data_IF_863481036664
#
_entry.id   IF_863481036664
#
_cell.length_a   1.000
_cell.length_b   1.000
_cell.length_c   1.000
_cell.angle_alpha   90.00
_cell.angle_beta   90.00
_cell.angle_gamma   90.00
#
_symmetry.space_group_name_H-M   'P 1'
#
loop_
_entity.id
_entity.type
_entity.pdbx_description
1 polymer ?
#
# COMPACT_ATOMS: atom_id res chain seq x y z
N UNK A 1 11.40 1.26 -26.21
CA UNK A 1 10.85 1.97 -27.35
C UNK A 1 9.91 1.06 -27.57
N UNK A 2 8.79 1.45 -27.41
CA UNK A 2 7.00 0.70 -27.67
C UNK A 2 6.92 0.68 -28.88
N UNK A 3 7.25 0.07 -29.86
CA UNK A 3 6.39 0.11 -30.73
C UNK A 3 5.04 -0.79 -31.44
N UNK A 4 4.00 0.44 -31.81
CA UNK A 4 2.84 0.19 -31.78
C UNK A 4 2.91 -0.04 -33.59
N UNK A 5 2.00 -1.28 -33.76
CA UNK A 5 1.57 -2.00 -34.75
C UNK A 5 -0.03 -2.22 -35.28
N UNK A 6 -0.60 -0.86 -36.10
CA UNK A 6 -1.91 -1.62 -36.67
C UNK A 6 -2.16 -1.91 -37.30
N UNK A 7 -3.07 -3.35 -37.46
CA UNK A 7 -3.25 -4.07 -38.41
C UNK A 7 -4.98 -4.41 -38.80
N UNK A 8 -5.91 -4.80 -39.71
CA UNK A 8 -6.51 -5.06 -40.13
C UNK A 8 -6.75 -6.26 -40.44
N UNK A 9 -7.51 -7.16 -39.54
CA UNK A 9 -7.83 -8.80 -39.65
C UNK A 9 -9.36 -8.66 -40.44
N UNK A 10 -9.93 -9.45 -41.88
CA UNK A 10 -11.35 -9.68 -41.83
C UNK A 10 -12.02 -10.61 -41.62
N UNK A 11 -12.65 -10.84 -40.62
CA UNK A 11 -13.43 -11.96 -40.47
C UNK A 11 -14.58 -12.39 -40.98
N UNK A 12 -14.33 -13.32 -41.61
CA UNK A 12 -15.76 -14.15 -42.52
C UNK A 12 -16.63 -14.84 -41.76
N UNK A 13 -17.48 -14.50 -41.28
CA UNK A 13 -18.46 -15.07 -40.50
C UNK A 13 -19.62 -15.60 -41.69
N UNK A 14 -20.14 -16.63 -41.71
CA UNK A 14 -20.51 -17.08 -42.25
C UNK A 14 -21.96 -17.02 -41.54
N UNK A 15 -23.19 -15.66 -41.66
CA UNK A 15 -23.98 -15.15 -42.14
C UNK A 15 -24.39 -13.90 -42.06
N UNK A 16 -25.49 -13.91 -42.78
CA UNK A 16 -25.95 -12.42 -44.09
C UNK A 16 -25.69 -11.02 -43.44
N UNK A 17 -24.79 -10.47 -43.91
CA UNK A 17 -25.13 -8.93 -44.13
C UNK A 17 -24.84 -8.17 -42.40
N UNK A 18 -23.86 -8.02 -41.70
CA UNK A 18 -23.31 -6.63 -41.51
C UNK A 18 -21.75 -6.45 -41.66
N UNK A 19 -21.11 -5.61 -42.27
CA UNK A 19 -19.49 -5.13 -42.45
C UNK A 19 -18.83 -4.07 -41.30
N UNK A 20 -18.60 -4.35 -40.06
CA UNK A 20 -17.86 -4.10 -39.36
C UNK A 20 -16.47 -4.50 -39.49
N UNK A 21 -15.47 -3.19 -39.66
CA UNK A 21 -14.23 -3.61 -39.40
C UNK A 21 -13.92 -2.95 -37.94
N UNK A 22 -13.47 -4.06 -37.25
CA UNK A 22 -12.55 -3.82 -35.87
C UNK A 22 -10.64 -3.58 -36.03
N UNK A 23 -11.31 -2.89 -35.46
CA UNK A 23 -9.24 -2.34 -34.86
C UNK A 23 -9.02 -2.86 -33.66
N UNK A 24 -7.75 -3.56 -33.52
CA UNK A 24 -7.26 -4.44 -32.80
C UNK A 24 -6.06 -4.04 -32.13
N UNK A 25 -5.85 -3.21 -31.01
CA UNK A 25 -3.88 -2.95 -30.64
C UNK A 25 -3.45 -4.04 -30.12
N UNK A 26 -2.50 -4.48 -30.43
CA UNK A 26 -1.96 -5.36 -29.70
C UNK A 26 -0.13 -4.85 -29.20
N UNK A 27 -0.47 -5.14 -27.97
CA UNK A 27 1.03 -4.43 -27.12
C UNK A 27 1.70 -5.25 -26.52
N UNK A 28 3.00 -5.62 -27.22
CA UNK A 28 4.02 -6.97 -26.97
C UNK A 28 4.95 -6.29 -26.25
N UNK A 29 5.56 -6.51 -24.88
CA UNK A 29 6.56 -6.27 -24.13
C UNK A 29 7.72 -6.94 -24.39
N UNK A 30 8.98 -6.53 -24.95
CA UNK A 30 10.10 -7.36 -25.47
C UNK A 30 10.98 -7.42 -24.03
N UNK A 31 11.39 -8.94 -23.25
CA UNK A 31 12.02 -9.03 -22.84
C UNK A 31 13.56 -8.74 -22.79
N UNK A 32 14.06 -8.37 -22.28
CA UNK A 32 15.46 -8.49 -22.09
C UNK A 32 15.96 -8.56 -20.99
N UNK A 33 16.67 -9.46 -20.48
CA UNK A 33 17.43 -9.72 -19.51
C UNK A 33 19.05 -8.88 -19.00
N UNK A 34 19.10 -8.64 -17.86
CA UNK A 34 20.23 -7.76 -17.76
C UNK A 34 20.05 -8.29 -16.28
N UNK A 35 21.12 -8.66 -15.88
CA UNK A 35 21.69 -9.44 -14.38
C UNK A 35 22.48 -8.30 -13.58
N UNK A 36 22.39 -9.29 -12.12
CA UNK A 36 22.65 -8.22 -11.19
C UNK A 36 23.95 -6.73 -11.12
N UNK A 37 23.46 -5.89 -10.17
CA UNK A 37 24.56 -4.92 -10.18
C UNK A 37 23.76 -4.04 -8.81
N UNK A 38 25.04 -4.31 -7.73
CA UNK A 38 24.48 -4.26 -6.72
C UNK A 38 24.23 -2.45 -6.17
N UNK A 39 23.98 -2.01 -4.82
CA UNK A 39 23.50 -0.79 -4.11
C UNK A 39 25.15 -0.11 -4.16
N UNK A 40 25.12 1.46 -4.54
CA UNK A 40 25.86 2.37 -4.28
C UNK A 40 26.36 3.26 -5.94
N UNK A 41 24.67 4.03 -5.79
CA UNK A 41 25.24 5.21 -6.47
C UNK A 41 24.06 6.08 -7.04
N UNK A 42 23.19 6.46 -5.38
CA UNK A 42 22.14 7.11 -5.58
C UNK A 42 22.50 8.89 -4.51
N UNK A 43 24.16 8.54 -5.14
CA UNK A 43 24.30 10.43 -4.56
C UNK A 43 25.33 11.19 -5.85
N UNK A 44 24.82 11.38 -6.93
CA UNK A 44 25.31 12.24 -7.63
C UNK A 44 24.42 13.06 -8.61
N UNK A 45 23.54 13.07 -8.75
CA UNK A 45 22.26 13.34 -9.87
C UNK A 45 21.58 15.32 -8.50
N UNK A 46 22.42 15.51 -8.13
CA UNK A 46 21.74 16.71 -7.58
C UNK A 46 22.46 18.31 -8.37
N UNK A 47 23.58 17.95 -8.66
CA UNK A 47 24.16 19.29 -9.10
C UNK A 47 24.81 19.01 -10.89
N UNK A 48 23.55 19.79 -11.85
CA UNK A 48 24.33 19.97 -12.86
C UNK A 48 22.92 21.06 -13.50
N UNK A 49 22.57 21.95 -12.56
CA UNK A 49 21.68 23.12 -12.83
C UNK A 49 22.38 24.28 -12.66
N UNK A 50 23.44 24.61 -13.67
CA UNK A 50 23.52 26.21 -14.38
C UNK A 50 24.48 26.14 -15.21
N UNK A 51 24.20 26.77 -16.71
CA UNK A 51 25.01 26.78 -17.55
C UNK A 51 24.34 27.67 -18.48
N UNK A 52 24.38 29.00 -19.01
CA UNK A 52 23.91 29.81 -19.61
C UNK A 52 23.97 29.45 -21.06
N UNK A 53 22.39 30.30 -21.92
CA UNK A 53 22.24 30.37 -22.88
C UNK A 53 22.33 31.65 -23.12
N UNK A 54 23.29 32.11 -23.77
CA UNK A 54 23.46 33.20 -24.21
C UNK A 54 23.24 33.39 -25.96
N UNK A 55 23.02 34.06 -26.59
CA UNK A 55 22.32 34.28 -28.08
C UNK A 55 23.17 33.32 -29.12
N UNK A 56 22.11 32.65 -29.97
CA UNK A 56 21.92 32.24 -31.33
C UNK A 56 20.66 32.76 -32.25
N UNK A 57 21.30 32.95 -33.39
CA UNK A 57 20.22 33.66 -34.53
C UNK A 57 19.28 32.65 -34.98
N UNK A 58 17.94 33.34 -35.50
CA UNK A 58 17.24 32.59 -36.09
C UNK A 58 17.15 31.76 -37.37
N UNK A 59 17.33 30.43 -37.03
CA UNK A 59 17.38 29.47 -38.50
C UNK A 59 15.95 29.58 -39.31
N UNK A 60 16.05 29.96 -40.02
CA UNK A 60 15.03 29.83 -41.16
C UNK A 60 14.55 28.13 -41.08
N UNK A 61 13.25 28.20 -40.95
CA UNK A 61 12.64 26.68 -41.12
C UNK A 61 12.66 26.52 -42.59
N UNK A 62 13.51 25.35 -43.17
CA UNK A 62 13.15 24.92 -44.15
C UNK A 62 12.02 23.85 -44.29
N UNK A 63 10.62 24.72 -44.83
CA UNK A 63 9.51 23.42 -45.05
C UNK A 63 10.21 22.20 -45.46
N UNK A 64 9.92 21.61 -45.37
CA UNK A 64 10.22 19.86 -45.63
C UNK A 64 9.35 20.01 -47.21
N UNK A 65 9.96 19.66 -48.06
CA UNK A 65 9.68 18.71 -49.60
C UNK A 65 8.44 17.24 -49.09
N UNK A 66 6.97 17.94 -49.15
CA UNK A 66 6.00 16.30 -49.76
C UNK A 66 6.92 15.45 -50.52
N UNK A 67 6.63 14.01 -50.07
CA UNK A 67 7.26 12.97 -50.69
C UNK A 67 5.91 12.00 -50.84
N UNK A 68 5.96 11.26 -51.98
CA UNK A 68 4.86 10.19 -52.02
C UNK A 68 5.60 9.36 -51.01
N UNK A 69 4.67 7.88 -51.27
CA UNK A 69 5.21 6.66 -50.71
C UNK A 69 5.82 5.89 -51.35
N UNK A 70 6.34 6.11 -52.21
CA UNK A 70 7.97 5.52 -53.32
C UNK A 70 8.62 6.59 -52.95
N UNK A 71 8.63 7.68 -52.11
CA UNK A 71 9.68 8.35 -52.09
C UNK A 71 10.20 9.79 -52.84
N UNK A 72 9.32 9.72 -54.14
CA UNK A 72 9.49 10.80 -55.04
C UNK A 72 8.87 12.42 -54.56
N UNK A 73 9.79 13.44 -55.12
CA UNK A 73 8.56 14.66 -54.45
C UNK A 73 7.71 14.84 -55.55
N UNK A 74 6.84 15.28 -54.32
CA UNK A 74 5.07 15.73 -54.97
C UNK A 74 5.41 17.73 -55.62
N UNK A 75 5.04 17.27 -56.67
CA UNK A 75 5.30 18.68 -56.97
C UNK A 75 3.39 19.13 -56.84
N UNK A 76 3.80 20.69 -55.99
CA UNK A 76 2.40 20.81 -56.27
C UNK A 76 1.86 21.79 -56.98
N UNK A 77 0.63 21.21 -57.13
CA UNK A 77 -0.21 21.84 -57.92
C UNK A 77 -0.81 22.92 -57.64
N UNK A 78 -0.44 24.18 -58.54
CA UNK A 78 -1.22 25.55 -58.14
C UNK A 78 -2.75 25.68 -57.14
N UNK A 79 -3.76 24.83 -57.75
CA UNK A 79 -4.53 24.40 -57.37
C UNK A 79 -4.73 23.44 -56.36
N UNK A 80 -3.70 23.05 -55.41
CA UNK A 80 -4.08 22.60 -54.84
C UNK A 80 -3.11 23.55 -53.34
N UNK A 81 -3.11 24.39 -53.47
CA UNK A 81 -2.71 25.44 -52.80
C UNK A 81 -3.80 26.19 -52.65
N UNK A 82 -4.76 26.65 -53.54
CA UNK A 82 -5.83 26.69 -53.60
C UNK A 82 -7.17 26.87 -52.08
N UNK A 83 -6.65 24.96 -52.50
CA UNK A 83 -7.85 24.27 -51.81
C UNK A 83 -7.24 24.15 -50.09
N UNK A 84 -6.19 24.24 -50.25
CA UNK A 84 -5.76 24.30 -48.43
C UNK A 84 -5.98 25.36 -47.90
N UNK A 85 -5.76 26.74 -49.01
CA UNK A 85 -6.38 27.79 -48.19
C UNK A 85 -7.69 27.63 -47.60
N UNK A 86 -8.78 27.16 -48.26
CA UNK A 86 -10.28 27.21 -47.74
C UNK A 86 -10.21 26.05 -46.63
N UNK A 87 -9.53 24.87 -46.31
CA UNK A 87 -9.40 23.95 -44.89
C UNK A 87 -9.44 24.99 -43.92
N UNK A 88 -8.42 25.86 -43.93
CA UNK A 88 -7.70 26.92 -42.64
C UNK A 88 -8.57 26.89 -41.42
N UNK A 89 -10.01 27.44 -41.70
CA UNK A 89 -11.33 27.41 -41.04
C UNK A 89 -11.21 26.68 -40.26
N UNK A 90 -11.78 25.15 -40.32
CA UNK A 90 -11.51 24.05 -39.03
C UNK A 90 -10.59 23.87 -38.74
N UNK A 91 -9.09 24.38 -39.12
CA UNK A 91 -7.81 23.88 -37.75
C UNK A 91 -7.43 24.57 -36.44
N UNK A 92 -8.41 25.86 -36.26
CA UNK A 92 -8.25 26.75 -35.07
C UNK A 92 -9.59 26.45 -34.22
N UNK A 93 -10.71 25.78 -34.83
CA UNK A 93 -11.34 25.15 -33.96
C UNK A 93 -11.57 23.97 -33.51
N UNK A 94 -10.03 22.74 -34.13
CA UNK A 94 -9.44 21.94 -33.50
C UNK A 94 -8.61 21.95 -32.66
N UNK A 95 -7.37 22.96 -32.91
CA UNK A 95 -6.74 23.73 -32.03
C UNK A 95 -6.83 24.13 -30.75
N UNK A 96 -8.26 24.56 -30.76
CA UNK A 96 -8.53 24.93 -29.28
C UNK A 96 -9.19 23.57 -28.49
N UNK A 97 -10.06 23.23 -29.13
CA UNK A 97 -9.97 22.06 -28.16
C UNK A 97 -9.16 21.01 -28.25
N UNK A 98 -8.39 20.45 -28.63
CA UNK A 98 -6.91 20.13 -27.97
C UNK A 98 -5.92 20.92 -27.02
N UNK A 99 -6.11 22.28 -26.99
CA UNK A 99 -5.59 22.96 -25.99
C UNK A 99 -6.81 22.94 -24.66
N UNK A 100 -7.99 22.68 -24.73
CA UNK A 100 -8.72 22.66 -24.03
C UNK A 100 -8.38 21.28 -22.95
N UNK A 101 -8.31 19.94 -23.98
CA UNK A 101 -8.07 18.94 -23.72
C UNK A 101 -6.46 18.88 -22.94
N UNK A 102 -5.39 19.59 -23.56
CA UNK A 102 -4.11 19.48 -22.33
C UNK A 102 -4.25 20.34 -20.85
N UNK A 103 -4.96 21.16 -21.02
CA UNK A 103 -4.89 22.16 -19.86
C UNK A 103 -6.14 21.13 -18.70
N UNK A 104 -7.55 20.18 -19.24
CA UNK A 104 -7.80 19.89 -18.39
C UNK A 104 -6.55 18.46 -18.13
N UNK A 105 -6.12 17.77 -19.01
CA UNK A 105 -5.19 16.65 -18.44
C UNK A 105 -4.04 16.99 -17.68
N UNK A 106 -3.58 18.15 -17.54
CA UNK A 106 -2.15 18.79 -16.68
C UNK A 106 -2.97 18.95 -15.72
N UNK A 107 -4.38 19.83 -15.40
CA UNK A 107 -4.63 19.70 -13.69
C UNK A 107 -4.79 18.43 -13.10
N UNK A 108 -5.53 17.25 -14.11
CA UNK A 108 -5.92 16.05 -13.65
C UNK A 108 -4.48 15.26 -13.04
N UNK A 109 -3.33 15.24 -13.71
CA UNK A 109 -2.01 15.31 -13.19
C UNK A 109 -1.58 16.19 -12.36
N UNK A 110 -1.64 16.98 -12.24
CA UNK A 110 -0.99 18.18 -10.97
C UNK A 110 -2.07 17.75 -10.01
N UNK A 111 -3.13 17.38 -9.91
CA UNK A 111 -4.22 16.98 -8.65
C UNK A 111 -4.07 15.55 -8.43
N UNK A 112 -3.29 14.95 -9.33
CA UNK A 112 -3.11 13.64 -9.02
C UNK A 112 -1.57 13.03 -8.29
N UNK A 113 -0.71 14.27 -8.70
CA UNK A 113 -0.01 14.41 -7.90
C UNK A 113 0.24 14.78 -6.34
N UNK A 114 -0.52 15.79 -5.89
CA UNK A 114 -0.44 16.41 -4.93
C UNK A 114 -1.26 15.26 -4.19
N UNK A 115 -2.39 14.59 -4.48
CA UNK A 115 -2.98 13.70 -3.59
C UNK A 115 -1.88 12.53 -3.22
N UNK A 116 -0.82 12.19 -4.46
CA UNK A 116 0.34 11.36 -4.39
C UNK A 116 1.07 11.49 -2.83
N UNK A 117 1.25 12.56 -2.99
CA UNK A 117 2.50 13.32 -2.03
C UNK A 117 1.72 13.08 -0.49
N UNK A 118 0.26 13.78 -0.51
CA UNK A 118 0.01 13.60 0.86
C UNK A 118 -0.36 12.58 1.45
N UNK A 119 -0.58 11.18 0.51
CA UNK A 119 -0.63 10.10 0.61
C UNK A 119 0.60 9.10 1.29
N UNK A 120 1.70 9.68 0.57
CA UNK A 120 2.71 8.99 1.64
C UNK A 120 3.21 9.69 2.60
N UNK A 121 2.94 11.08 2.89
CA UNK A 121 3.17 11.64 3.75
C UNK A 121 2.17 11.09 5.11
N UNK A 122 1.04 11.04 4.78
CA UNK A 122 0.18 10.11 5.82
C UNK A 122 0.49 8.73 6.10
N UNK A 123 1.00 7.78 5.10
CA UNK A 123 1.42 6.52 5.70
C UNK A 123 3.00 6.76 6.39
N UNK A 124 3.72 7.84 5.78
CA UNK A 124 5.32 7.69 6.93
C UNK A 124 5.00 8.04 8.17
N UNK A 125 3.95 9.09 8.57
CA UNK A 125 3.45 9.49 10.02
C UNK A 125 2.78 8.39 10.54
N UNK A 126 1.89 7.39 9.98
CA UNK A 126 1.06 6.26 10.53
C UNK A 126 2.10 5.15 10.84
N UNK A 127 3.53 5.03 10.06
CA UNK A 127 4.75 4.19 10.58
C UNK A 127 5.13 4.42 11.54
N UNK A 128 5.37 5.70 11.85
CA UNK A 128 5.98 6.25 13.01
C UNK A 128 4.90 6.47 14.32
N UNK A 129 3.86 6.27 14.10
CA UNK A 129 3.08 5.74 15.11
C UNK A 129 2.84 4.47 15.72
N UNK A 130 2.75 3.61 14.64
CA UNK A 130 2.87 1.66 14.64
C UNK A 130 4.30 1.68 15.09
N UNK A 131 5.59 2.28 14.86
CA UNK A 131 6.72 1.88 15.49
C UNK A 131 6.85 2.48 17.02
N UNK A 132 6.03 3.74 17.34
CA UNK A 132 5.93 3.91 18.70
C UNK A 132 5.38 3.41 19.35
N UNK A 133 4.24 2.89 19.15
CA UNK A 133 3.25 1.51 20.29
C UNK A 133 3.71 0.45 19.85
N UNK A 134 4.92 -0.13 19.06
CA UNK A 134 5.38 -1.19 19.51
C UNK A 134 6.43 -1.11 20.44
N UNK A 135 6.69 -0.23 21.53
CA UNK A 135 7.45 -0.10 22.50
C UNK A 135 7.16 -0.20 23.69
N UNK A 136 5.53 -0.37 23.67
CA UNK A 136 3.96 -0.32 24.56
C UNK A 136 4.56 -1.78 24.98
N UNK A 137 4.18 -2.32 26.17
CA UNK A 137 4.52 -3.96 26.46
C UNK A 137 3.16 -4.38 27.22
N UNK A 138 1.87 -3.83 27.59
CA UNK A 138 0.45 -3.88 27.99
C UNK A 138 -0.34 -3.25 27.19
N UNK A 139 -1.36 -4.70 27.13
CA UNK A 139 -2.95 -4.51 26.20
C UNK A 139 -3.66 -4.41 27.32
N UNK A 140 -5.29 -3.30 26.77
CA UNK A 140 -6.21 -3.39 27.67
C UNK A 140 -5.71 -2.16 28.74
N UNK A 141 -4.92 -1.15 29.13
CA UNK A 141 -4.02 -0.24 29.61
C UNK A 141 -4.10 0.99 28.84
N UNK A 142 -4.22 2.29 29.41
CA UNK A 142 -3.33 3.46 28.83
C UNK A 142 -1.94 3.29 28.09
N UNK A 143 -1.93 3.98 26.78
CA UNK A 143 -0.67 4.51 26.29
C UNK A 143 -0.13 5.51 27.06
N UNK A 144 1.31 5.08 27.72
CA UNK A 144 2.10 5.88 28.31
C UNK A 144 2.27 7.01 27.99
N UNK A 145 1.75 8.50 28.80
CA UNK A 145 1.64 9.92 28.55
C UNK A 145 2.41 10.57 27.38
N UNK A 146 3.94 10.01 27.15
CA UNK A 146 4.66 10.63 26.23
C UNK A 146 4.61 9.90 24.74
N UNK A 147 4.31 8.34 24.97
CA UNK A 147 3.95 7.91 23.66
C UNK A 147 2.57 8.74 22.91
N UNK A 148 1.39 8.47 23.67
CA UNK A 148 0.45 8.76 23.57
C UNK A 148 0.58 10.27 23.43
N UNK A 149 1.16 11.23 23.85
CA UNK A 149 1.13 12.77 23.45
C UNK A 149 1.81 12.89 21.95
N UNK A 150 3.09 12.26 21.61
CA UNK A 150 3.62 12.21 20.41
C UNK A 150 2.98 11.67 19.58
N UNK A 151 2.59 10.63 19.51
CA UNK A 151 1.38 9.82 18.68
C UNK A 151 0.29 10.86 18.36
N UNK A 152 -0.48 11.67 18.81
CA UNK A 152 -1.60 12.92 18.90
C UNK A 152 -0.93 13.50 17.95
N UNK A 153 -0.03 14.23 18.54
CA UNK A 153 0.59 14.99 17.44
C UNK A 153 0.67 14.55 15.92
N UNK A 154 0.97 13.54 15.59
CA UNK A 154 1.03 12.89 14.66
C UNK A 154 0.11 13.05 14.12
N UNK A 155 -1.50 12.15 14.32
CA UNK A 155 -2.44 12.03 14.41
C UNK A 155 -3.21 13.21 13.63
N UNK A 156 -2.99 14.41 14.40
CA UNK A 156 -3.26 15.86 14.49
C UNK A 156 -2.65 16.37 12.76
N UNK A 157 -1.48 16.02 12.38
CA UNK A 157 -0.52 16.13 11.18
C UNK A 157 -1.27 15.45 9.87
N UNK A 158 -1.88 13.87 10.24
CA UNK A 158 -2.54 13.03 9.76
C UNK A 158 -3.94 13.73 9.13
N UNK A 159 -4.74 14.06 10.07
CA UNK A 159 -5.84 14.49 10.09
C UNK A 159 -5.89 16.13 9.04
N UNK A 160 -4.72 16.64 9.48
CA UNK A 160 -4.55 18.08 8.25
C UNK A 160 -4.27 17.69 7.22
N UNK A 161 -3.22 16.64 6.60
CA UNK A 161 -3.33 15.93 5.30
C UNK A 161 -4.98 15.53 5.08
N UNK A 162 -5.74 14.75 5.83
CA UNK A 162 -6.50 14.34 4.92
C UNK A 162 -7.48 15.17 4.65
N UNK A 163 -7.74 16.80 5.88
CA UNK A 163 -8.66 18.04 4.90
C UNK A 163 -7.69 18.60 3.83
N UNK A 164 -6.58 18.15 3.58
CA UNK A 164 -6.20 18.88 2.69
C UNK A 164 -6.09 18.28 1.54
N UNK A 165 -7.09 16.99 1.59
CA UNK A 165 -7.48 15.90 0.36
C UNK A 165 -8.43 16.27 -0.29
N UNK A 166 -9.69 16.82 1.08
CA UNK A 166 -10.63 16.67 0.79
C UNK A 166 -11.09 17.40 -0.57
N UNK A 167 -10.77 18.78 -0.77
CA UNK A 167 -10.96 19.54 -1.93
C UNK A 167 -10.99 18.69 -3.17
N UNK A 168 -9.33 18.11 -3.11
CA UNK A 168 -9.60 17.34 -4.58
C UNK A 168 -9.76 16.14 -4.70
N UNK A 169 -11.36 15.45 -4.00
CA UNK A 169 -12.17 14.52 -4.17
C UNK A 169 -13.41 15.24 -3.87
N UNK A 170 -13.35 16.74 -4.27
CA UNK A 170 -14.84 17.02 -4.68
C UNK A 170 -15.17 16.73 -6.53
N UNK A 171 -16.49 16.85 -6.72
CA UNK A 171 -16.84 16.84 -7.89
C UNK A 171 -17.14 15.42 -8.12
N UNK A 172 -17.62 15.61 -9.85
CA UNK A 172 -18.06 13.96 -10.83
C UNK A 172 -17.07 13.15 -10.41
N UNK A 173 -15.75 13.58 -10.46
CA UNK A 173 -14.47 12.46 -10.46
C UNK A 173 -14.04 11.82 -8.79
N UNK A 174 -14.61 12.43 -7.89
CA UNK A 174 -14.68 11.97 -6.74
C UNK A 174 -13.51 10.33 -6.16
N UNK A 175 -14.43 9.64 -7.29
CA UNK A 175 -13.86 7.98 -7.56
C UNK A 175 -12.75 7.77 -7.85
N UNK A 176 -11.95 8.67 -8.98
CA UNK A 176 -11.12 8.52 -9.80
C UNK A 176 -9.60 8.89 -8.93
N UNK A 177 -9.83 9.49 -7.74
CA UNK A 177 -8.48 9.48 -6.78
C UNK A 177 -8.41 8.87 -5.56
N UNK A 178 -9.37 7.93 -5.67
CA UNK A 178 -9.64 6.82 -4.34
C UNK A 178 -8.04 6.32 -4.31
N UNK A 179 -7.84 5.64 -5.07
CA UNK A 179 -6.27 4.53 -5.83
C UNK A 179 -5.23 5.61 -4.77
N UNK A 180 -4.88 7.01 -5.41
CA UNK A 180 -4.01 7.19 -5.26
C UNK A 180 -3.73 7.52 -3.82
N UNK A 181 -4.81 7.62 -2.43
CA UNK A 181 -5.00 7.74 -0.80
C UNK A 181 -5.04 6.28 -0.61
N UNK A 182 -5.72 5.53 -1.17
CA UNK A 182 -5.77 3.95 -0.45
C UNK A 182 -4.46 3.62 0.46
N UNK A 183 -3.37 3.68 -0.26
CA UNK A 183 -2.36 2.97 0.47
C UNK A 183 -2.21 4.02 1.53
N UNK A 184 -2.12 5.39 1.83
CA UNK A 184 -2.35 6.22 2.83
C UNK A 184 -3.45 5.56 4.02
N UNK A 185 -4.44 5.59 3.49
CA UNK A 185 -5.65 5.14 4.34
C UNK A 185 -5.30 3.77 4.57
N UNK A 186 -4.91 2.92 4.60
CA UNK A 186 -4.75 1.53 4.61
C UNK A 186 -3.60 1.61 5.74
N UNK A 187 -2.25 1.91 5.81
CA UNK A 187 -1.37 2.34 6.64
C UNK A 187 -1.87 3.39 8.14
N UNK A 188 -2.90 4.38 7.57
CA UNK A 188 -3.63 4.94 8.67
C UNK A 188 -4.45 4.34 9.62
N UNK A 189 -5.50 3.10 8.83
CA UNK A 189 -6.43 2.05 9.54
C UNK A 189 -5.41 1.29 10.30
N UNK A 190 -4.50 0.57 9.83
CA UNK A 190 -3.16 0.11 10.40
C UNK A 190 -2.68 0.61 11.76
N UNK A 191 -2.48 1.79 11.74
CA UNK A 191 -1.79 2.70 13.02
C UNK A 191 -3.36 2.84 14.18
N UNK A 192 -4.23 3.41 13.61
CA UNK A 192 -5.53 3.56 14.64
C UNK A 192 -5.95 2.22 15.25
N UNK A 193 -5.73 1.40 14.53
CA UNK A 193 -6.32 -0.17 14.51
C UNK A 193 -5.34 -0.95 15.63
N UNK A 194 -4.29 -0.49 15.80
CA UNK A 194 -3.40 -0.94 16.59
C UNK A 194 -3.46 -0.02 18.21
N UNK A 195 -3.39 1.32 18.18
CA UNK A 195 -3.23 2.22 18.97
C UNK A 195 -4.71 2.17 20.12
N UNK A 196 -5.98 1.13 19.26
CA UNK A 196 -7.15 1.43 19.51
C UNK A 196 -7.62 -0.38 20.57
N UNK A 197 -6.48 -1.54 19.94
CA UNK A 197 -6.03 -2.55 20.25
C UNK A 197 -5.34 -2.28 21.54
N UNK A 198 -4.33 -2.10 21.50
CA UNK A 198 -3.75 -1.63 22.73
C UNK A 198 -4.42 -0.63 23.94
N UNK A 199 -5.28 -0.22 23.80
CA UNK A 199 -5.96 0.40 24.66
C UNK A 199 -7.31 -0.66 25.42
N UNK A 200 -7.80 -1.17 24.62
CA UNK A 200 -9.58 -1.43 24.70
C UNK A 200 -9.15 -3.52 24.55
N UNK A 201 -8.77 -3.87 23.74
CA UNK A 201 -8.31 -5.36 23.16
C UNK A 201 -9.09 -5.79 22.88
N UNK A 202 -9.79 -4.51 21.61
CA UNK A 202 -10.81 -4.87 20.96
C UNK A 202 -9.91 -4.42 19.49
N UNK A 203 -10.98 -5.07 18.32
CA UNK A 203 -10.70 -4.27 16.96
C UNK A 203 -11.58 -3.07 16.86
N UNK A 204 -11.02 -2.37 15.93
CA UNK A 204 -11.60 -1.35 16.25
C UNK A 204 -12.74 -1.19 14.78
N UNK A 205 -13.77 -0.35 14.78
CA UNK A 205 -15.07 -0.91 13.48
C UNK A 205 -14.86 -0.15 12.66
N UNK A 206 -15.14 -0.13 11.37
CA UNK A 206 -15.09 0.24 10.53
C UNK A 206 -15.89 1.92 10.44
N UNK A 207 -17.21 1.99 11.38
CA UNK A 207 -17.41 3.18 11.07
C UNK A 207 -16.78 4.19 12.41
N UNK A 208 -16.12 3.38 13.30
CA UNK A 208 -15.20 4.12 14.65
C UNK A 208 -13.60 4.62 13.67
N UNK A 209 -13.36 3.95 12.44
CA UNK A 209 -12.21 4.02 12.13
C UNK A 209 -12.69 5.39 11.02
N UNK A 210 -14.05 5.19 10.55
CA UNK A 210 -15.04 6.32 9.64
C UNK A 210 -14.79 7.76 10.38
N UNK A 211 -15.30 7.89 11.48
CA UNK A 211 -15.04 8.92 12.41
C UNK A 211 -13.95 9.36 12.96
N UNK A 212 -12.65 8.89 12.40
CA UNK A 212 -11.42 9.38 12.81
C UNK A 212 -10.72 10.16 11.56
N UNK A 213 -11.23 10.03 10.38
CA UNK A 213 -11.14 11.09 8.95
C UNK A 213 -12.27 12.12 9.07
N UNK A 214 -12.04 13.19 8.42
CA UNK A 214 -13.12 14.14 8.04
C UNK A 214 -13.88 13.92 6.88
N UNK A 215 -14.85 14.06 7.44
CA UNK A 215 -16.18 14.49 6.28
C UNK A 215 -15.47 14.75 4.54
N UNK A 216 -15.79 13.80 3.62
CA UNK A 216 -15.58 13.69 2.53
C UNK A 216 -14.36 12.38 2.45
N UNK A 217 -13.51 12.06 3.17
CA UNK A 217 -12.51 11.00 2.99
C UNK A 217 -13.05 9.78 3.25
N UNK A 218 -13.03 8.97 1.74
CA UNK A 218 -13.93 7.52 1.87
C UNK A 218 -13.12 6.66 2.46
N UNK A 219 -12.85 5.60 3.66
CA UNK A 219 -12.70 4.79 4.05
C UNK A 219 -13.39 3.41 3.21
N UNK A 220 -13.04 3.06 2.41
CA UNK A 220 -13.41 1.66 1.72
C UNK A 220 -13.88 0.37 2.63
N UNK A 221 -14.52 -0.67 2.71
CA UNK A 221 -14.29 -1.64 2.88
C UNK A 221 -13.14 -2.47 2.87
N UNK A 222 -12.52 -2.19 1.80
CA UNK A 222 -11.75 -2.67 1.33
C UNK A 222 -10.30 -2.29 1.30
N UNK A 223 -10.21 -0.67 2.12
CA UNK A 223 -9.08 -0.44 2.35
C UNK A 223 -8.98 -0.64 3.77
N UNK A 224 -10.46 -1.17 4.81
CA UNK A 224 -10.12 -1.20 6.03
C UNK A 224 -9.78 -2.63 6.13
N UNK A 225 -10.01 -3.61 5.15
CA UNK A 225 -9.69 -5.06 5.46
C UNK A 225 -8.31 -5.01 5.26
N UNK A 226 -7.94 -4.60 3.96
CA UNK A 226 -6.36 -4.51 3.43
C UNK A 226 -5.49 -3.81 5.16
N UNK A 227 -6.03 -2.73 5.92
CA UNK A 227 -4.96 -2.14 6.96
C UNK A 227 -5.47 -2.95 7.79
N UNK A 228 -6.10 -3.97 8.01
CA UNK A 228 -6.04 -5.04 8.93
C UNK A 228 -5.50 -6.17 8.50
N UNK A 229 -5.30 -6.42 7.40
CA UNK A 229 -4.27 -7.81 7.65
C UNK A 229 -3.11 -7.37 7.65
N UNK A 230 -2.70 -6.24 7.72
CA UNK A 230 -1.60 -5.30 7.62
C UNK A 230 -1.12 -5.30 9.58
N UNK A 231 -2.37 -5.13 10.14
CA UNK A 231 -2.15 -4.72 11.83
C UNK A 231 -2.06 -6.04 12.06
N UNK A 232 -2.51 -7.74 11.61
CA UNK A 232 -1.93 -8.87 12.45
C UNK A 232 -0.75 -8.94 12.24
N UNK A 233 0.09 -8.29 11.10
CA UNK A 233 1.85 -8.92 11.59
C UNK A 233 2.32 -7.92 12.29
N UNK A 234 1.83 -6.84 13.06
CA UNK A 234 2.13 -5.64 13.90
C UNK A 234 1.61 -6.19 15.19
N UNK A 235 0.71 -6.71 15.57
CA UNK A 235 -0.05 -7.95 16.73
C UNK A 235 1.17 -8.93 16.72
N UNK A 236 1.29 -9.45 15.81
CA UNK A 236 2.33 -10.98 15.79
C UNK A 236 3.72 -10.14 16.37
N UNK A 237 4.64 -8.91 16.15
CA UNK A 237 5.46 -8.57 16.29
C UNK A 237 5.30 -8.12 18.09
N UNK A 238 4.41 -7.58 18.14
CA UNK A 238 3.91 -7.11 19.54
C UNK A 238 3.95 -8.26 20.39
N UNK A 239 3.11 -9.61 20.29
CA UNK A 239 2.74 -10.88 20.80
C UNK A 239 4.67 -11.39 20.78
N UNK A 240 5.15 -11.51 19.90
CA UNK A 240 6.37 -12.18 20.01
C UNK A 240 7.04 -11.52 20.88
N UNK A 241 7.55 -10.16 20.60
CA UNK A 241 8.33 -9.37 21.64
C UNK A 241 7.91 -9.47 23.15
N UNK A 242 6.64 -9.29 23.23
CA UNK A 242 5.98 -9.53 24.67
C UNK A 242 6.14 -11.00 25.35
N UNK A 243 6.11 -12.43 24.18
CA UNK A 243 6.44 -13.43 25.01
C UNK A 243 8.25 -13.73 25.39
N UNK A 244 8.87 -13.24 24.65
CA UNK A 244 10.15 -13.29 24.84
C UNK A 244 10.79 -12.14 25.75
N UNK A 245 10.17 -11.03 25.91
CA UNK A 245 10.15 -10.54 27.25
C UNK A 245 10.40 -10.56 28.33
N UNK A 246 9.53 -12.07 28.53
CA UNK A 246 9.09 -13.44 29.37
C UNK A 246 8.80 -12.03 30.81
N UNK A 247 7.89 -12.05 30.56
CA UNK A 247 6.78 -10.20 31.29
C UNK A 247 7.16 -11.19 32.83
N UNK A 248 8.12 -10.72 33.45
CA UNK A 248 7.94 -10.54 34.78
C UNK A 248 7.70 -9.66 35.93
N UNK A 249 6.09 -9.73 35.75
CA UNK A 249 5.39 -9.47 36.31
C UNK A 249 3.86 -10.03 36.92
N UNK A 250 4.46 -10.84 37.93
CA UNK A 250 4.05 -10.97 39.02
C UNK A 250 3.44 -9.78 39.48
N UNK A 251 2.57 -9.54 39.64
CA UNK A 251 1.65 -8.19 40.13
C UNK A 251 0.17 -8.89 40.80
N UNK A 252 0.36 -9.29 41.79
CA UNK A 252 -0.62 -9.59 42.77
C UNK A 252 -1.89 -10.46 42.70
N UNK A 253 -1.82 -11.70 43.64
CA UNK A 253 -2.13 -11.22 45.07
C UNK A 253 -1.31 -12.59 46.03
N UNK A 254 -0.56 -12.28 46.57
CA UNK A 254 0.17 -13.46 47.04
C UNK A 254 -1.16 -13.46 48.05
N UNK A 255 -1.92 -14.60 48.33
CA UNK A 255 -2.30 -15.80 49.61
C UNK A 255 -3.05 -16.94 48.38
N UNK A 256 -2.66 -17.70 49.91
CA UNK A 256 -2.49 -19.29 49.43
C UNK A 256 -2.03 -20.18 48.56
N UNK A 257 -0.66 -20.60 49.01
CA UNK A 257 -0.10 -21.72 48.76
C UNK A 257 -1.24 -22.94 48.37
N UNK A 258 -1.92 -22.91 47.64
CA UNK A 258 -2.53 -24.38 46.72
C UNK A 258 -1.58 -24.27 45.15
N UNK A 259 -1.34 -25.88 45.85
CA UNK A 259 -0.57 -26.71 44.12
C UNK A 259 -1.09 -26.69 43.05
N UNK A 260 0.11 -26.99 41.81
CA UNK A 260 -0.44 -26.83 40.55
C UNK A 260 0.01 -25.59 39.79
N UNK A 261 1.20 -24.60 40.31
CA UNK A 261 1.50 -23.94 39.36
C UNK A 261 2.23 -24.20 37.57
N UNK A 262 1.19 -24.60 37.31
CA UNK A 262 1.26 -24.72 35.66
C UNK A 262 1.51 -23.44 34.82
N UNK A 263 2.66 -23.71 33.98
CA UNK A 263 3.06 -22.29 33.69
C UNK A 263 2.25 -22.33 32.46
N UNK A 264 1.08 -21.12 32.72
CA UNK A 264 0.51 -20.75 31.67
C UNK A 264 0.93 -19.19 31.39
N UNK A 265 0.37 -19.26 29.63
CA UNK A 265 0.82 -17.63 29.04
C UNK A 265 -0.08 -16.87 30.03
N UNK A 266 0.98 -15.47 30.48
CA UNK A 266 0.28 -14.73 30.98
C UNK A 266 -1.72 -14.08 30.14
N UNK A 267 -2.37 -13.93 31.25
CA UNK A 267 -3.67 -13.55 30.89
C UNK A 267 -3.51 -12.45 29.67
N UNK A 268 -2.50 -11.76 29.63
CA UNK A 268 -3.18 -10.47 28.66
C UNK A 268 -2.24 -11.18 27.38
N UNK A 269 -1.20 -12.21 27.60
CA UNK A 269 -0.38 -12.82 26.20
C UNK A 269 -1.28 -14.09 25.93
N UNK A 270 -2.10 -14.52 26.74
CA UNK A 270 -3.51 -15.60 26.53
C UNK A 270 -4.61 -15.05 25.89
N UNK A 271 -4.58 -13.68 25.95
CA UNK A 271 -5.48 -12.90 25.34
C UNK A 271 -5.32 -12.58 23.70
N UNK A 272 -4.14 -12.13 23.54
CA UNK A 272 -3.71 -11.82 21.94
C UNK A 272 -3.67 -12.93 21.05
N UNK A 273 -3.28 -14.09 21.55
CA UNK A 273 -3.27 -15.54 20.87
C UNK A 273 -4.56 -15.52 20.17
N UNK A 274 -5.80 -15.37 21.47
CA UNK A 274 -6.98 -15.30 21.18
C UNK A 274 -7.65 -14.73 19.86
N UNK A 275 -7.18 -13.87 20.45
CA UNK A 275 -7.93 -12.33 19.44
C UNK A 275 -7.37 -12.78 17.98
N UNK A 276 -6.55 -12.78 18.03
CA UNK A 276 -5.61 -13.15 16.48
C UNK A 276 -6.08 -14.66 15.83
N UNK A 277 -6.36 -15.30 16.58
CA UNK A 277 -7.13 -16.52 15.75
C UNK A 277 -8.67 -16.56 15.39
N UNK A 278 -9.31 -15.72 16.10
CA UNK A 278 -10.59 -14.83 16.27
C UNK A 278 -10.49 -13.83 14.82
N UNK A 279 -9.27 -13.38 14.97
CA UNK A 279 -9.25 -12.20 13.39
C UNK A 279 -9.18 -13.49 12.31
N UNK A 280 -8.26 -14.14 12.19
CA UNK A 280 -8.15 -15.23 11.48
C UNK A 280 -9.49 -16.21 11.02
N UNK A 281 -9.73 -16.40 11.82
CA UNK A 281 -11.15 -17.06 11.31
C UNK A 281 -12.17 -16.30 10.84
N UNK A 282 -12.11 -14.31 11.28
CA UNK A 282 -12.76 -13.25 10.47
C UNK A 282 -12.96 -13.86 9.17
N UNK A 283 -11.76 -13.39 9.12
CA UNK A 283 -10.97 -13.30 7.44
C UNK A 283 -10.84 -14.56 6.47
N UNK A 284 -10.82 -15.71 6.88
CA UNK A 284 -11.11 -16.82 6.28
C UNK A 284 -12.39 -17.30 5.90
N UNK A 285 -13.43 -16.76 6.57
CA UNK A 285 -14.77 -16.98 5.98
C UNK A 285 -14.88 -15.77 5.34
N UNK A 286 -14.45 -15.51 4.80
CA UNK A 286 -14.76 -13.71 3.77
C UNK A 286 -14.80 -14.42 2.70
N UNK A 287 -15.80 -14.58 2.11
CA UNK A 287 -16.16 -14.77 0.23
C UNK A 287 -15.68 -13.42 -0.49
N UNK A 288 -14.92 -13.28 -1.70
CA UNK A 288 -14.78 -12.06 -1.83
C UNK A 288 -15.00 -12.56 -3.76
N UNK A 289 -15.91 -12.19 -4.28
CA UNK A 289 -16.09 -12.23 -5.66
C UNK A 289 -14.70 -12.33 -6.71
N UNK A 290 -14.28 -13.40 -7.22
CA UNK A 290 -13.34 -13.80 -8.52
C UNK A 290 -13.13 -12.07 -8.50
N UNK A 291 -14.25 -11.30 -9.45
CA UNK A 291 -14.42 -9.94 -10.23
C UNK A 291 -13.84 -8.76 -9.19
N UNK A 292 -14.19 -9.11 -7.94
CA UNK A 292 -13.65 -7.44 -7.40
C UNK A 292 -12.27 -7.86 -6.98
N UNK A 293 -11.57 -6.85 -7.95
CA UNK A 293 -10.58 -5.63 -6.80
C UNK A 293 -9.47 -5.94 -6.10
N UNK A 294 -10.03 -6.00 -4.54
CA UNK A 294 -9.13 -7.05 -3.56
C UNK A 294 -8.60 -8.38 -3.86
N UNK A 295 -9.60 -9.01 -4.67
CA UNK A 295 -9.35 -10.67 -4.78
C UNK A 295 -8.39 -11.14 -5.11
N UNK A 296 -7.51 -10.21 -6.03
CA UNK A 296 -5.60 -10.53 -6.29
C UNK A 296 -4.66 -10.17 -4.93
N UNK A 297 -5.29 -9.63 -4.57
CA UNK A 297 -3.87 -9.02 -3.34
C UNK A 297 -4.07 -9.65 -2.13
N UNK A 298 -5.79 -9.72 -1.74
CA UNK A 298 -5.87 -10.80 -0.35
C UNK A 298 -5.51 -12.10 -0.47
N UNK A 299 -5.42 -12.98 -1.27
CA UNK A 299 -4.58 -13.80 -1.38
C UNK A 299 -3.26 -14.13 -0.39
N UNK A 300 -2.58 -12.97 -1.38
CA UNK A 300 -1.03 -12.88 -0.44
C UNK A 300 -1.37 -12.68 0.96
N UNK A 301 -1.71 -11.66 1.02
CA UNK A 301 -2.35 -10.93 2.51
C UNK A 301 -2.92 -12.13 3.62
N UNK A 302 -3.49 -12.93 2.99
CA UNK A 302 -4.23 -13.85 3.88
C UNK A 302 -3.08 -15.16 4.30
N UNK A 303 -2.07 -15.35 2.77
CA UNK A 303 -1.07 -15.98 3.64
C UNK A 303 -0.08 -15.43 4.36
N UNK A 304 0.12 -14.34 4.22
CA UNK A 304 1.07 -13.59 5.43
C UNK A 304 0.42 -13.12 6.50
N UNK A 305 -0.99 -13.08 6.78
CA UNK A 305 -1.51 -13.12 8.55
C UNK A 305 -1.60 -14.64 8.73
N UNK A 306 -1.52 -15.65 7.97
CA UNK A 306 -2.39 -17.17 8.44
C UNK A 306 -0.55 -17.24 8.88
N UNK A 307 0.59 -16.58 8.59
CA UNK A 307 1.53 -17.24 8.76
C UNK A 307 1.44 -16.52 10.09
N UNK A 308 1.50 -15.36 10.62
CA UNK A 308 2.00 -14.13 11.54
C UNK A 308 1.35 -14.98 12.65
N UNK A 309 -0.30 -15.29 12.53
CA UNK A 309 -1.10 -16.22 13.19
C UNK A 309 -0.26 -17.49 14.12
N UNK A 310 0.09 -17.93 12.78
CA UNK A 310 1.11 -19.90 13.33
C UNK A 310 2.35 -19.01 13.89
N UNK A 311 2.83 -18.14 13.96
CA UNK A 311 4.54 -17.48 14.64
C UNK A 311 4.11 -17.44 15.98
N UNK A 312 3.14 -16.82 16.52
CA UNK A 312 2.23 -16.72 17.75
C UNK A 312 2.23 -18.20 18.71
N UNK A 313 1.10 -18.73 17.62
CA UNK A 313 1.25 -19.61 18.43
C UNK A 313 1.85 -21.01 18.45
N UNK A 314 3.09 -20.80 17.71
CA UNK A 314 4.23 -21.63 18.19
C UNK A 314 4.97 -21.19 19.34
N UNK A 315 5.23 -19.88 19.30
CA UNK A 315 6.01 -18.53 20.21
C UNK A 315 4.82 -19.21 21.93
N UNK A 316 3.68 -19.18 21.83
CA UNK A 316 2.67 -19.55 23.20
C UNK A 316 2.79 -20.80 23.15
N UNK A 317 2.96 -22.13 22.37
CA UNK A 317 3.35 -23.05 22.27
C UNK A 317 4.26 -23.46 23.08
N UNK A 318 5.36 -22.96 22.88
CA UNK A 318 6.86 -23.14 23.18
C UNK A 318 7.11 -22.52 24.75
N UNK A 319 6.31 -21.65 25.25
CA UNK A 319 6.12 -21.06 26.37
C UNK A 319 5.56 -22.50 27.45
N UNK A 320 4.00 -22.69 26.84
CA UNK A 320 3.66 -23.76 28.26
C UNK A 320 4.04 -25.05 28.01
N UNK A 321 4.78 -25.05 27.13
CA UNK A 321 5.12 -26.99 27.16
C UNK A 321 6.63 -26.69 27.70
N UNK A 322 7.23 -25.60 27.50
CA UNK A 322 8.59 -25.65 28.75
C UNK A 322 8.64 -25.02 29.54
N UNK A 323 6.98 -23.82 30.18
CA UNK A 323 7.28 -23.88 31.45
C UNK A 323 6.38 -25.19 32.21
N UNK A 324 5.86 -26.10 31.11
CA UNK A 324 5.27 -27.66 32.19
C UNK A 324 6.46 -28.34 32.08
N UNK A 325 7.69 -28.38 31.53
CA UNK A 325 8.96 -29.51 31.97
C UNK A 325 9.69 -28.83 32.66
N UNK A 326 10.10 -27.29 33.09
CA UNK A 326 11.10 -26.95 33.85
C UNK A 326 10.05 -25.57 34.44
N UNK A 327 9.59 -26.00 35.97
CA UNK A 327 8.80 -25.26 36.56
C UNK A 327 9.85 -23.85 37.31
N UNK A 328 9.12 -22.98 37.65
CA UNK A 328 9.90 -21.89 38.54
C UNK A 328 11.11 -22.20 39.32
N UNK A 329 12.28 -22.09 39.47
CA UNK A 329 13.10 -22.60 40.57
C UNK A 329 13.87 -23.71 40.25
N UNK A 330 13.39 -24.86 39.35
CA UNK A 330 13.90 -25.65 38.73
C UNK A 330 15.34 -25.39 38.05
N UNK A 331 16.66 -26.12 39.11
CA UNK A 331 17.68 -26.16 38.36
C UNK A 331 18.02 -27.75 38.03
N UNK A 332 18.72 -28.07 37.24
CA UNK A 332 19.47 -29.23 36.88
C UNK A 332 20.12 -30.01 37.98
N UNK A 333 20.06 -30.95 38.09
CA UNK A 333 20.80 -31.91 39.43
C UNK A 333 21.75 -32.77 39.02
N UNK A 334 22.99 -31.32 39.25
CA UNK A 334 24.09 -31.66 39.03
C UNK A 334 24.84 -32.52 39.74
N UNK A 335 24.35 -33.71 40.46
CA UNK A 335 24.77 -34.48 41.90
C UNK A 335 24.99 -35.85 41.00
N UNK A 336 24.42 -35.79 39.99
CA UNK A 336 24.79 -37.23 39.48
C UNK A 336 26.11 -37.41 38.83
N UNK A 337 26.99 -38.54 39.45
CA UNK A 337 27.99 -38.66 38.44
C UNK A 337 28.36 -39.17 37.09
N UNK A 338 28.85 -38.57 36.21
CA UNK A 338 28.74 -38.03 34.93
C UNK A 338 29.26 -39.51 34.08
N UNK A 339 28.13 -40.51 34.18
CA UNK A 339 28.75 -41.47 33.42
C UNK A 339 29.24 -41.15 32.15
N UNK A 340 30.48 -40.78 31.97
CA UNK A 340 31.19 -40.43 31.03
C UNK A 340 31.33 -41.70 29.70
N UNK A 341 30.08 -42.49 28.94
CA UNK A 341 30.54 -44.11 28.28
C UNK A 341 31.62 -43.46 27.56
N UNK A 342 32.51 -44.28 27.84
CA UNK A 342 33.32 -44.42 27.17
C UNK A 342 33.48 -45.42 26.14
N UNK A 343 33.47 -44.71 24.85
CA UNK A 343 33.52 -45.65 23.48
C UNK A 343 34.70 -46.28 23.06
#
# INVERSE_FOLDING_TARGET
MITISISTQNIKDKDKSNKNNQLVLHCRHGQRDLGALREDHLISLINWGHLNFQDQPPHFLSMGTKRSWEGQPLELNPQDTIMAETETESAPSILSIFENFRDELDEHHDRRERIIKKSRDITALSKKIIFALQRVRTTNQPIPLKIAQENQTRFDQIHALFEGVVPEQLGINCWRYQRQISAGIQEFIEAVSFDHYLRTQTLITHAECSARVPPGILISEEDYLMGLYDLTGEMMRFAVLSLSSGNATTNATENTASDSEKSTVASSQGGIVVDLRAIRAGFEALTVPQRHYMFRDMAKKQDVMQNSVEKVERAAYGIVVRGSERPSGWTPDLSGSVEVASY
#
